data_IF_470717746154
#
_entry.id   IF_470717746154
#
_cell.length_a   1.000
_cell.length_b   1.000
_cell.length_c   1.000
_cell.angle_alpha   90.00
_cell.angle_beta   90.00
_cell.angle_gamma   90.00
#
_symmetry.space_group_name_H-M   'P 1'
#
loop_
_entity.id
_entity.type
_entity.pdbx_description
1 polymer ?
#
# COMPACT_ATOMS: atom_id res chain seq x y z
N UNK A 1 23.09 -22.21 -33.09
CA UNK A 1 23.11 -21.93 -31.75
C UNK A 1 21.88 -22.56 -30.88
N UNK A 2 22.28 -22.78 -29.94
CA UNK A 2 21.03 -22.94 -29.17
C UNK A 2 20.65 -21.89 -28.44
N UNK A 3 19.46 -21.63 -27.75
CA UNK A 3 18.93 -20.44 -27.22
C UNK A 3 18.93 -20.50 -25.81
N UNK A 4 19.44 -19.18 -25.39
CA UNK A 4 19.82 -18.89 -23.90
C UNK A 4 18.63 -18.66 -23.15
N UNK A 5 18.72 -19.18 -22.50
CA UNK A 5 16.83 -19.33 -21.23
C UNK A 5 17.71 -18.26 -20.44
N UNK A 6 17.37 -17.32 -19.81
CA UNK A 6 17.50 -16.37 -18.62
C UNK A 6 15.99 -16.80 -17.82
N UNK A 7 16.16 -16.91 -16.26
CA UNK A 7 14.86 -16.91 -15.72
C UNK A 7 15.01 -15.70 -15.00
N UNK A 8 14.06 -14.92 -14.76
CA UNK A 8 13.50 -14.03 -13.69
C UNK A 8 12.52 -14.56 -12.70
N UNK A 9 12.46 -14.23 -11.65
CA UNK A 9 11.26 -14.32 -10.76
C UNK A 9 10.70 -13.06 -10.10
N UNK A 10 9.88 -13.21 -10.21
CA UNK A 10 8.85 -11.82 -9.53
C UNK A 10 9.47 -11.76 -7.83
N UNK A 11 9.45 -10.59 -7.53
CA UNK A 11 9.70 -9.83 -5.99
C UNK A 11 8.48 -9.75 -5.35
N UNK A 12 8.93 -9.17 -3.83
CA UNK A 12 7.42 -8.03 -3.27
C UNK A 12 7.46 -6.86 -3.52
N UNK A 13 8.14 -6.54 -4.57
CA UNK A 13 8.29 -5.14 -4.95
C UNK A 13 7.28 -4.34 -5.85
N UNK A 14 6.95 -3.46 -6.34
CA UNK A 14 6.12 -2.64 -6.98
C UNK A 14 5.37 -3.16 -8.14
N UNK A 15 4.52 -3.01 -8.70
CA UNK A 15 4.38 -2.85 -10.15
C UNK A 15 4.98 -2.32 -11.01
N UNK A 16 4.80 -1.13 -11.01
CA UNK A 16 6.01 0.07 -11.53
C UNK A 16 6.90 -0.24 -11.59
N UNK A 17 7.88 -1.05 -10.36
CA UNK A 17 9.37 -1.72 -10.32
C UNK A 17 9.51 -2.94 -11.20
N UNK A 18 8.59 -3.52 -11.42
CA UNK A 18 8.71 -4.70 -12.17
C UNK A 18 8.30 -4.32 -13.72
N UNK A 19 7.42 -3.46 -14.11
CA UNK A 19 7.26 -2.71 -15.32
C UNK A 19 8.71 -1.81 -15.67
N UNK A 20 9.75 -1.46 -14.81
CA UNK A 20 10.78 -0.53 -14.91
C UNK A 20 12.04 -1.96 -15.32
N UNK A 21 11.68 -2.73 -14.58
CA UNK A 21 12.13 -4.34 -14.34
C UNK A 21 12.36 -4.79 -16.19
N UNK A 22 11.24 -5.00 -16.85
CA UNK A 22 10.99 -5.16 -18.37
C UNK A 22 11.81 -4.34 -19.22
N UNK A 23 11.35 -2.67 -19.06
CA UNK A 23 12.27 -2.02 -19.58
C UNK A 23 14.28 -2.07 -19.66
N UNK A 24 14.59 -2.42 -18.40
CA UNK A 24 15.33 -2.88 -18.20
C UNK A 24 16.01 -3.86 -19.19
N UNK A 25 15.44 -4.88 -19.19
CA UNK A 25 15.51 -6.24 -19.80
C UNK A 25 16.14 -6.08 -21.47
N UNK A 26 14.44 -4.68 -21.81
CA UNK A 26 14.44 -4.78 -23.06
C UNK A 26 15.74 -3.77 -23.53
N UNK A 27 16.43 -3.12 -22.82
CA UNK A 27 17.46 -2.51 -23.75
C UNK A 27 18.65 -3.07 -23.27
N UNK A 28 18.92 -3.94 -22.13
CA UNK A 28 19.90 -5.37 -22.01
C UNK A 28 20.30 -6.09 -23.39
N UNK A 29 18.93 -6.61 -24.48
CA UNK A 29 18.97 -7.32 -24.78
C UNK A 29 19.09 -6.55 -26.17
N UNK A 30 18.67 -5.63 -26.71
CA UNK A 30 18.63 -4.51 -27.71
C UNK A 30 20.18 -4.18 -27.97
N UNK A 31 21.03 -3.57 -26.62
CA UNK A 31 21.83 -3.58 -26.71
C UNK A 31 23.08 -4.82 -26.85
N UNK A 32 22.55 -6.28 -26.70
CA UNK A 32 23.42 -7.33 -27.13
C UNK A 32 23.23 -7.86 -28.67
N UNK A 33 22.54 -7.12 -29.34
CA UNK A 33 21.73 -7.19 -30.56
C UNK A 33 21.36 -8.56 -30.97
N UNK A 34 20.94 -9.52 -29.84
CA UNK A 34 19.80 -10.68 -29.95
C UNK A 34 18.37 -10.54 -30.40
N UNK A 35 18.17 -11.77 -30.96
CA UNK A 35 17.10 -11.67 -31.37
C UNK A 35 16.40 -12.69 -29.75
N UNK A 36 15.19 -11.43 -28.94
CA UNK A 36 15.09 -12.34 -28.37
C UNK A 36 13.69 -12.17 -28.04
N UNK A 37 12.71 -13.20 -27.12
CA UNK A 37 11.53 -13.76 -27.28
C UNK A 37 11.26 -13.53 -25.18
N UNK A 38 9.96 -12.69 -24.82
CA UNK A 38 9.79 -12.82 -23.52
C UNK A 38 8.86 -13.76 -23.14
N UNK A 39 9.06 -14.57 -22.77
CA UNK A 39 7.57 -15.90 -22.23
C UNK A 39 7.64 -15.17 -20.61
N UNK A 40 6.14 -14.51 -20.69
CA UNK A 40 5.55 -14.10 -19.20
C UNK A 40 4.88 -15.29 -18.44
N UNK A 41 4.94 -15.82 -17.70
CA UNK A 41 4.80 -17.13 -17.33
C UNK A 41 4.33 -16.83 -15.73
N UNK A 42 2.41 -17.32 -15.16
CA UNK A 42 1.79 -17.45 -14.29
C UNK A 42 0.42 -17.53 -14.55
N UNK A 43 -0.24 -18.18 -13.30
CA UNK A 43 -1.69 -18.24 -13.82
C UNK A 43 -2.72 -17.14 -13.81
N UNK A 44 -3.97 -16.96 -14.11
CA UNK A 44 -4.68 -16.19 -13.58
C UNK A 44 -5.04 -16.15 -12.20
N UNK A 45 -6.47 -16.06 -12.36
CA UNK A 45 -7.06 -16.05 -10.73
C UNK A 45 -6.91 -17.85 -10.37
N UNK A 46 -6.60 -17.81 -9.11
CA UNK A 46 -7.36 -19.64 -8.70
C UNK A 46 -8.04 -19.61 -7.67
N UNK A 47 -9.33 -18.60 -7.78
CA UNK A 47 -10.45 -18.54 -7.16
C UNK A 47 -11.43 -18.50 -7.91
N UNK A 48 -12.02 -19.12 -8.77
CA UNK A 48 -13.05 -19.43 -9.67
C UNK A 48 -14.24 -20.48 -9.38
N UNK A 49 -13.92 -21.32 -8.60
CA UNK A 49 -15.00 -22.23 -8.23
C UNK A 49 -14.97 -22.77 -6.96
N UNK A 50 -16.15 -22.87 -6.14
CA UNK A 50 -16.15 -23.44 -4.73
C UNK A 50 -15.39 -24.87 -4.77
N UNK A 51 -15.72 -25.81 -5.77
CA UNK A 51 -15.14 -27.05 -5.63
C UNK A 51 -13.76 -26.73 -6.12
N UNK A 52 -12.96 -25.89 -6.50
CA UNK A 52 -11.40 -25.69 -6.55
C UNK A 52 -10.62 -25.70 -5.52
N UNK A 53 -9.48 -25.93 -5.63
CA UNK A 53 -8.77 -26.01 -5.05
C UNK A 53 -8.18 -24.69 -4.10
N UNK A 54 -8.60 -23.79 -4.04
CA UNK A 54 -8.51 -22.38 -3.27
C UNK A 54 -9.88 -21.54 -3.07
N UNK A 55 -10.91 -22.58 -3.61
CA UNK A 55 -12.59 -21.77 -3.44
C UNK A 55 -12.87 -20.91 -4.57
N UNK A 56 -13.77 -20.23 -4.15
CA UNK A 56 -14.39 -18.87 -4.76
C UNK A 56 -14.29 -18.07 -4.21
N UNK A 57 -13.62 -16.70 -4.77
CA UNK A 57 -13.97 -15.09 -4.55
C UNK A 57 -14.52 -14.37 -5.82
N UNK A 58 -15.01 -13.51 -5.49
CA UNK A 58 -15.73 -12.72 -6.50
C UNK A 58 -14.70 -12.12 -7.13
N UNK A 59 -13.61 -12.00 -7.05
CA UNK A 59 -12.52 -11.00 -7.49
C UNK A 59 -12.03 -11.91 -8.33
N UNK A 60 -11.96 -13.02 -8.31
CA UNK A 60 -11.27 -14.41 -8.78
C UNK A 60 -11.43 -14.13 -10.65
N UNK A 61 -13.16 -14.25 -11.04
CA UNK A 61 -13.29 -13.85 -12.39
C UNK A 61 -13.73 -12.75 -12.71
N UNK A 62 -13.97 -11.60 -12.18
CA UNK A 62 -13.71 -10.02 -12.24
C UNK A 62 -11.72 -9.85 -12.83
N UNK A 63 -11.33 -10.42 -12.12
CA UNK A 63 -9.73 -10.22 -12.70
C UNK A 63 -9.41 -10.61 -13.83
N UNK A 64 -9.72 -12.43 -13.86
CA UNK A 64 -9.67 -12.98 -15.39
C UNK A 64 -10.28 -12.34 -16.41
N UNK A 65 -11.20 -11.54 -16.31
CA UNK A 65 -12.41 -10.91 -17.28
C UNK A 65 -11.13 -9.47 -17.56
N UNK A 66 -10.90 -8.73 -16.83
CA UNK A 66 -9.97 -7.56 -17.12
C UNK A 66 -8.67 -7.56 -17.41
N UNK A 67 -8.17 -8.56 -16.57
CA UNK A 67 -6.50 -9.28 -17.26
C UNK A 67 -6.61 -9.49 -19.05
N UNK A 68 -7.53 -10.44 -19.11
CA UNK A 68 -7.55 -11.27 -20.29
C UNK A 68 -8.10 -9.76 -21.48
N UNK A 69 -8.93 -8.65 -20.87
CA UNK A 69 -9.42 -7.66 -21.88
C UNK A 69 -7.92 -7.05 -21.65
N UNK A 70 -7.49 -6.39 -21.01
CA UNK A 70 -6.21 -5.48 -21.31
C UNK A 70 -5.01 -5.96 -22.14
N UNK A 71 -4.56 -7.46 -21.26
CA UNK A 71 -3.64 -7.95 -22.52
C UNK A 71 -4.12 -8.37 -24.06
N UNK A 72 -5.87 -8.91 -24.38
CA UNK A 72 -6.52 -8.98 -25.77
C UNK A 72 -6.22 -7.59 -26.71
N UNK A 73 -5.99 -6.58 -25.86
CA UNK A 73 -6.03 -4.74 -26.61
C UNK A 73 -4.64 -4.41 -26.16
N UNK A 74 -3.34 -4.98 -25.76
CA UNK A 74 -2.12 -4.80 -24.94
C UNK A 74 -2.25 -3.45 -24.33
N UNK A 75 -3.50 -3.35 -23.52
CA UNK A 75 -3.66 -1.45 -23.19
C UNK A 75 -3.10 -1.87 -21.24
N UNK A 76 -1.39 -1.95 -22.17
CA UNK A 76 -0.63 -2.34 -21.08
C UNK A 76 -0.15 -1.55 -19.96
N UNK A 77 -0.96 -0.28 -19.66
CA UNK A 77 -0.95 0.88 -18.80
C UNK A 77 -1.61 0.60 -17.88
N UNK A 78 -2.61 -0.20 -18.06
CA UNK A 78 -3.66 -0.93 -17.08
C UNK A 78 -2.94 -1.58 -16.36
N UNK A 79 -2.52 -2.14 -16.40
CA UNK A 79 -1.67 -3.39 -15.53
C UNK A 79 -0.97 -2.67 -14.27
N UNK A 80 -0.13 -1.24 -14.38
CA UNK A 80 -0.47 -0.54 -13.40
C UNK A 80 -1.07 -0.70 -12.23
N UNK A 81 -2.62 -0.63 -12.87
CA UNK A 81 -3.78 0.27 -11.67
C UNK A 81 -4.49 -1.13 -11.36
N UNK A 82 -3.92 -2.23 -10.86
CA UNK A 82 -4.18 -3.61 -10.31
C UNK A 82 -3.85 -2.81 -8.89
N UNK A 83 -4.54 -2.75 -8.06
CA UNK A 83 -4.43 -2.61 -6.49
C UNK A 83 -3.90 -4.19 -6.00
N UNK A 84 -2.84 -4.18 -5.34
CA UNK A 84 -2.50 -5.59 -4.65
C UNK A 84 -3.75 -6.28 -3.54
N UNK A 85 -4.47 -5.93 -2.74
CA UNK A 85 -5.49 -6.34 -2.13
C UNK A 85 -6.54 -7.06 -3.08
N UNK A 86 -6.67 -6.22 -4.47
CA UNK A 86 -7.31 -6.84 -5.97
C UNK A 86 -6.79 -8.47 -6.14
N UNK A 87 -5.39 -8.29 -6.60
CA UNK A 87 -4.64 -9.44 -7.07
C UNK A 87 -5.17 -10.64 -6.04
N UNK A 88 -4.21 -9.97 -4.50
CA UNK A 88 -4.11 -11.09 -3.94
C UNK A 88 -5.90 -12.09 -3.40
N UNK A 89 -6.92 -10.66 -3.10
CA UNK A 89 -8.07 -11.56 -3.25
C UNK A 89 -8.45 -12.76 -4.86
N UNK A 90 -8.00 -12.17 -6.05
CA UNK A 90 -8.26 -13.00 -7.20
C UNK A 90 -7.16 -14.04 -6.92
N UNK A 91 -6.16 -14.19 -6.16
CA UNK A 91 -5.57 -15.46 -5.57
C UNK A 91 -4.22 -15.52 -7.24
N UNK A 92 -3.91 -14.86 -7.89
CA UNK A 92 -2.96 -14.63 -9.28
C UNK A 92 -1.71 -15.18 -8.73
N UNK A 93 -0.68 -15.37 -9.64
CA UNK A 93 0.35 -15.87 -9.48
C UNK A 93 1.35 -15.49 -10.91
N UNK A 94 0.52 -14.42 -11.90
CA UNK A 94 0.99 -14.41 -12.80
C UNK A 94 0.79 -12.73 -13.17
N UNK A 95 0.51 -11.96 -12.61
CA UNK A 95 0.12 -10.52 -12.67
C UNK A 95 1.45 -9.16 -12.91
N UNK A 96 2.53 -9.92 -11.88
CA UNK A 96 3.85 -9.30 -11.78
C UNK A 96 4.61 -9.78 -12.81
N UNK A 97 4.32 -11.50 -13.67
CA UNK A 97 5.50 -11.49 -14.45
C UNK A 97 4.76 -10.87 -15.81
N UNK A 98 3.31 -11.08 -16.41
CA UNK A 98 3.09 -9.90 -17.48
C UNK A 98 3.54 -8.42 -17.71
N UNK A 99 3.24 -7.85 -15.90
CA UNK A 99 3.73 -6.63 -16.09
C UNK A 99 5.00 -6.24 -16.10
N UNK A 100 6.14 -7.28 -15.93
CA UNK A 100 7.41 -7.07 -16.63
C UNK A 100 7.24 -7.19 -18.31
N UNK A 101 6.57 -8.31 -18.82
CA UNK A 101 6.93 -8.30 -20.26
C UNK A 101 5.95 -7.36 -20.48
N UNK A 102 4.99 -6.75 -20.18
CA UNK A 102 4.56 -5.20 -21.12
C UNK A 102 5.56 -3.93 -20.89
N UNK A 103 6.76 -3.84 -19.71
CA UNK A 103 7.38 -3.09 -19.45
C UNK A 103 8.35 -3.01 -20.71
N UNK A 104 8.63 -4.68 -21.04
CA UNK A 104 9.45 -4.91 -21.85
C UNK A 104 9.56 -3.92 -23.36
N UNK A 105 7.67 -3.69 -23.76
CA UNK A 105 7.25 -3.33 -25.16
C UNK A 105 6.81 -1.89 -24.33
N UNK A 106 7.20 -1.23 -23.73
CA UNK A 106 7.36 -0.02 -23.50
C UNK A 106 7.57 1.36 -24.75
N UNK A 107 6.81 1.95 -25.03
CA UNK A 107 7.31 2.85 -26.28
C UNK A 107 7.09 2.39 -27.53
N UNK A 108 6.43 0.74 -27.68
CA UNK A 108 6.26 0.07 -28.62
C UNK A 108 5.18 -0.29 -29.59
N UNK A 109 4.81 0.00 -30.71
CA UNK A 109 3.17 -0.44 -31.52
C UNK A 109 3.74 -2.21 -31.09
N UNK A 110 2.62 -2.86 -30.89
CA UNK A 110 2.71 -4.04 -30.60
C UNK A 110 1.30 -4.30 -31.31
N UNK A 111 1.44 -6.09 -32.22
CA UNK A 111 0.05 -6.29 -32.13
C UNK A 111 -0.35 -7.09 -31.61
N UNK A 112 -1.54 -7.36 -30.89
CA UNK A 112 -1.68 -8.44 -29.58
C UNK A 112 -2.76 -9.34 -30.37
N UNK A 113 -2.48 -10.57 -29.92
CA UNK A 113 -3.70 -11.86 -30.23
C UNK A 113 -4.17 -12.53 -29.25
N UNK A 114 -5.24 -12.43 -28.63
CA UNK A 114 -6.09 -13.37 -27.59
C UNK A 114 -6.21 -14.91 -28.20
N UNK A 115 -5.41 -15.63 -27.44
CA UNK A 115 -5.76 -16.94 -28.38
C UNK A 115 -6.31 -18.28 -27.53
N UNK A 116 -6.73 -18.05 -26.46
CA UNK A 116 -7.52 -18.88 -25.50
C UNK A 116 -7.54 -18.18 -24.12
N UNK A 117 -8.56 -18.56 -23.16
CA UNK A 117 -9.08 -18.44 -22.15
C UNK A 117 -9.61 -19.66 -21.70
N UNK A 118 -9.51 -20.21 -20.61
CA UNK A 118 -10.15 -21.42 -19.89
C UNK A 118 -10.12 -21.33 -18.29
N UNK A 119 -11.00 -21.95 -17.76
CA UNK A 119 -11.39 -21.65 -16.11
C UNK A 119 -11.49 -23.47 -15.86
N UNK A 120 -10.82 -24.60 -15.98
CA UNK A 120 -11.33 -26.02 -16.07
C UNK A 120 -11.86 -26.57 -14.11
N UNK A 121 -10.42 -26.02 -13.67
CA UNK A 121 -10.00 -26.69 -12.24
C UNK A 121 -10.47 -25.30 -11.09
N UNK A 122 -11.17 -24.56 -11.59
CA UNK A 122 -10.96 -23.17 -10.58
C UNK A 122 -9.90 -22.40 -10.74
N UNK A 123 -9.07 -22.77 -11.34
CA UNK A 123 -7.68 -21.60 -12.00
C UNK A 123 -7.90 -21.43 -13.74
N UNK A 124 -7.81 -19.81 -13.62
CA UNK A 124 -7.80 -19.50 -15.00
C UNK A 124 -5.86 -19.65 -15.78
N UNK A 125 -6.38 -19.59 -16.84
CA UNK A 125 -5.39 -19.94 -17.62
C UNK A 125 -6.03 -18.91 -18.98
N UNK A 126 -4.64 -18.19 -19.27
CA UNK A 126 -4.87 -16.59 -20.55
C UNK A 126 -3.86 -17.00 -21.43
N UNK A 127 -4.04 -17.04 -22.70
CA UNK A 127 -2.56 -17.01 -23.79
C UNK A 127 -3.06 -16.05 -24.71
N UNK A 128 -1.31 -15.13 -24.45
CA UNK A 128 -2.16 -14.01 -25.40
C UNK A 128 -0.78 -13.97 -25.71
N UNK A 129 0.05 -13.49 -27.18
CA UNK A 129 1.10 -12.86 -27.95
C UNK A 129 1.03 -11.92 -28.15
N UNK A 130 1.98 -11.34 -28.03
CA UNK A 130 2.47 -9.79 -29.03
C UNK A 130 3.20 -9.33 -29.94
N UNK A 131 3.24 -8.85 -30.88
CA UNK A 131 4.42 -8.74 -31.87
C UNK A 131 4.18 -7.68 -32.05
N UNK A 132 6.11 -6.85 -31.64
CA UNK A 132 5.98 -5.72 -31.64
C UNK A 132 5.95 -5.47 -33.21
N UNK A 133 5.38 -4.41 -33.45
CA UNK A 133 5.86 -3.49 -34.89
C UNK A 133 6.42 -2.27 -35.01
N UNK A 134 6.85 -1.74 -34.09
CA UNK A 134 8.17 -0.64 -34.10
C UNK A 134 7.79 -0.06 -32.43
N UNK A 135 8.13 1.62 -33.50
CA UNK A 135 8.45 2.75 -32.24
C UNK A 135 6.75 3.04 -31.81
N UNK A 136 6.43 3.11 -31.10
CA UNK A 136 5.24 4.15 -30.69
C UNK A 136 5.17 5.40 -29.58
N UNK A 137 5.68 6.17 -29.46
CA UNK A 137 5.68 7.28 -28.00
C UNK A 137 4.68 7.67 -27.67
N UNK A 138 3.22 7.20 -27.96
CA UNK A 138 2.13 7.18 -27.25
C UNK A 138 2.19 6.12 -26.23
N UNK A 139 2.50 5.54 -25.83
CA UNK A 139 2.79 4.07 -25.37
C UNK A 139 3.77 3.72 -24.15
N UNK A 140 4.19 5.23 -24.10
CA UNK A 140 5.08 5.33 -22.36
C UNK A 140 4.23 5.24 -21.20
N UNK A 141 3.61 4.00 -20.95
CA UNK A 141 2.87 3.77 -20.05
C UNK A 141 3.36 4.51 -18.63
N UNK A 142 5.00 3.67 -18.59
CA UNK A 142 4.92 3.69 -16.82
C UNK A 142 5.16 5.19 -16.91
N UNK A 143 5.61 5.92 -17.41
CA UNK A 143 5.82 7.64 -17.72
C UNK A 143 4.47 8.28 -17.16
N UNK A 144 3.19 8.07 -18.36
CA UNK A 144 2.22 8.38 -17.95
C UNK A 144 1.50 8.09 -16.40
N UNK A 145 1.16 6.80 -16.29
CA UNK A 145 1.40 6.17 -15.05
C UNK A 145 1.77 7.20 -13.86
N UNK A 146 3.72 7.37 -13.66
CA UNK A 146 4.22 8.46 -12.95
C UNK A 146 3.41 9.69 -12.56
N UNK A 147 3.64 10.03 -13.84
CA UNK A 147 2.76 11.51 -14.18
C UNK A 147 1.46 11.75 -13.43
N UNK A 148 0.36 10.79 -13.46
CA UNK A 148 -0.93 10.54 -13.10
C UNK A 148 -0.52 10.64 -11.70
N UNK A 149 -0.07 9.68 -10.84
CA UNK A 149 0.12 9.67 -9.59
C UNK A 149 0.91 10.54 -8.75
N UNK A 150 1.87 11.98 -9.44
CA UNK A 150 2.56 12.57 -8.97
C UNK A 150 1.55 13.56 -8.75
N UNK A 151 0.88 13.68 -9.78
CA UNK A 151 -0.44 14.87 -10.12
C UNK A 151 -1.56 14.55 -8.91
N UNK A 152 -2.12 13.49 -8.56
CA UNK A 152 -3.14 12.68 -7.44
C UNK A 152 -2.30 13.13 -6.03
N UNK A 153 -1.39 12.68 -6.14
CA UNK A 153 -0.15 13.60 -4.76
C UNK A 153 -0.48 14.94 -4.64
N UNK A 154 0.00 15.50 -5.62
CA UNK A 154 0.14 16.91 -5.30
C UNK A 154 -1.78 17.63 -5.38
N UNK A 155 -3.10 16.97 -5.95
CA UNK A 155 -4.02 17.33 -5.46
C UNK A 155 -3.97 17.08 -4.13
N UNK A 156 -3.74 15.85 -3.65
CA UNK A 156 -4.00 15.36 -2.37
C UNK A 156 -3.40 16.41 -0.82
N UNK A 157 -2.20 16.59 -1.37
CA UNK A 157 -0.94 17.67 -0.49
C UNK A 157 -1.53 18.97 -0.66
N UNK A 158 -2.64 19.55 -1.60
CA UNK A 158 -3.00 20.76 -1.56
C UNK A 158 -4.39 21.02 -0.74
N UNK A 159 -4.83 19.82 -0.35
CA UNK A 159 -5.98 19.42 0.68
C UNK A 159 -5.51 19.46 2.37
N UNK A 160 -4.25 19.08 2.00
CA UNK A 160 -3.73 19.25 3.72
C UNK A 160 -4.10 19.87 4.56
N UNK A 161 -4.62 19.61 5.80
CA UNK A 161 -4.77 20.25 7.17
C UNK A 161 -3.92 20.68 8.07
N UNK A 162 -3.67 21.43 8.88
CA UNK A 162 -2.75 22.16 9.57
C UNK A 162 -2.06 21.03 10.55
N UNK A 163 -2.68 19.37 10.26
CA UNK A 163 -2.18 18.41 11.39
C UNK A 163 -1.73 17.29 10.28
N UNK A 164 -1.76 17.37 9.27
CA UNK A 164 -1.04 16.61 7.99
C UNK A 164 -0.13 17.40 7.57
N UNK A 165 0.21 18.39 7.34
CA UNK A 165 1.02 20.27 6.98
C UNK A 165 2.39 19.59 7.76
N UNK A 166 1.75 19.79 9.00
CA UNK A 166 2.75 19.63 9.94
C UNK A 166 3.35 18.13 10.06
N UNK A 167 2.74 17.03 10.42
CA UNK A 167 3.53 15.84 9.98
C UNK A 167 4.43 15.96 8.68
N UNK A 168 3.98 16.33 7.41
CA UNK A 168 4.67 16.07 6.53
C UNK A 168 6.12 17.18 6.74
N UNK A 169 5.76 18.61 7.09
CA UNK A 169 6.89 19.27 7.04
C UNK A 169 7.77 18.63 7.98
N UNK A 170 7.60 17.93 8.66
CA UNK A 170 8.13 17.57 10.20
C UNK A 170 9.12 16.43 9.70
N UNK A 171 8.78 15.25 8.97
CA UNK A 171 9.66 14.51 8.36
C UNK A 171 10.47 14.97 7.01
N UNK A 172 9.79 15.61 6.13
CA UNK A 172 10.82 16.21 5.19
C UNK A 172 11.81 17.29 5.82
N UNK A 173 11.73 18.20 6.91
CA UNK A 173 12.66 18.69 7.59
C UNK A 173 13.49 17.70 8.05
N UNK A 174 13.72 16.89 8.79
CA UNK A 174 14.55 15.75 8.89
C UNK A 174 15.15 15.22 8.16
N UNK A 175 14.29 14.77 7.15
CA UNK A 175 15.09 14.23 5.74
C UNK A 175 16.58 14.79 5.33
N UNK A 176 16.14 16.14 5.06
CA UNK A 176 16.74 17.09 4.64
C UNK A 176 17.97 17.36 5.40
N UNK A 177 17.68 17.52 7.14
CA UNK A 177 18.76 18.46 8.31
C UNK A 177 19.07 17.37 9.04
N UNK A 178 18.75 16.12 9.24
CA UNK A 178 18.90 15.25 9.93
C UNK A 178 18.28 15.67 11.88
N UNK A 179 17.55 16.77 11.48
CA UNK A 179 17.05 17.55 13.16
C UNK A 179 15.66 18.01 12.97
N UNK A 180 15.06 17.66 14.19
CA UNK A 180 13.76 17.76 14.64
C UNK A 180 13.61 19.29 14.27
N UNK A 181 12.24 19.29 13.55
CA UNK A 181 11.45 20.88 13.11
C UNK A 181 11.47 21.45 14.60
N UNK A 182 12.00 22.71 14.62
CA UNK A 182 11.79 23.58 16.40
C UNK A 182 10.12 23.72 15.68
N UNK A 183 9.17 23.78 17.47
CA UNK A 183 8.12 24.47 17.42
C UNK A 183 8.31 26.05 16.97
N UNK A 184 9.04 26.89 17.34
CA UNK A 184 9.12 28.51 16.93
C UNK A 184 9.05 28.22 15.49
N UNK A 185 9.41 27.69 14.53
CA UNK A 185 9.68 27.37 13.21
C UNK A 185 7.78 27.03 12.71
N UNK A 186 7.08 26.65 13.47
CA UNK A 186 5.84 26.00 12.80
C UNK A 186 4.71 26.62 13.55
N UNK A 187 5.17 26.95 14.85
CA UNK A 187 3.96 26.95 16.11
C UNK A 187 3.25 28.51 15.77
N UNK A 188 3.57 29.11 14.89
CA UNK A 188 2.92 30.34 14.05
C UNK A 188 1.87 30.45 13.59
N UNK A 189 1.40 29.18 12.76
CA UNK A 189 0.31 29.08 11.79
C UNK A 189 -0.46 28.09 11.95
N UNK A 190 0.03 27.43 13.71
CA UNK A 190 -0.71 26.06 13.90
C UNK A 190 -2.37 26.49 14.68
N UNK A 191 -2.94 25.70 14.79
CA UNK A 191 -4.61 25.78 15.25
C UNK A 191 -4.19 25.75 16.94
N UNK A 192 -5.09 26.41 18.11
CA UNK A 192 -4.95 27.09 19.28
C UNK A 192 -5.01 25.39 20.06
N UNK A 193 -5.98 24.50 19.09
CA UNK A 193 -6.29 23.34 19.76
C UNK A 193 -4.78 22.59 19.68
N UNK A 194 -4.25 22.65 18.61
CA UNK A 194 -2.89 21.95 18.53
C UNK A 194 -1.80 21.45 19.50
N UNK A 195 -1.89 23.21 19.54
CA UNK A 195 -0.78 23.64 21.06
C UNK A 195 -1.11 23.88 22.18
N UNK A 196 -2.40 23.58 22.93
CA UNK A 196 -2.96 23.43 24.35
C UNK A 196 -3.36 21.89 24.18
N UNK A 197 -4.12 21.16 23.39
CA UNK A 197 -4.55 19.98 23.84
C UNK A 197 -3.06 18.85 23.58
N UNK A 198 -4.02 17.76 24.66
CA UNK A 198 -2.85 16.66 24.68
C UNK A 198 -3.68 15.32 24.48
N UNK A 199 -3.15 14.96 23.39
CA UNK A 199 -3.20 13.28 22.98
C UNK A 199 -2.57 12.50 22.58
N UNK A 200 -2.75 11.21 22.28
CA UNK A 200 -1.85 10.20 21.36
C UNK A 200 -2.67 10.44 20.01
N UNK A 201 -1.02 10.34 19.17
CA UNK A 201 -1.17 10.81 17.84
C UNK A 201 -0.38 9.43 17.14
N UNK A 202 -1.33 8.75 16.13
CA UNK A 202 -0.41 8.34 14.90
C UNK A 202 -0.27 9.09 14.14
N UNK A 203 0.81 8.85 13.13
CA UNK A 203 1.51 9.45 12.11
C UNK A 203 1.31 8.05 11.21
N UNK A 204 0.60 8.23 9.72
CA UNK A 204 0.61 7.09 9.28
C UNK A 204 1.12 7.35 7.46
N UNK A 205 1.96 7.08 6.93
CA UNK A 205 2.59 7.12 6.12
C UNK A 205 2.84 6.52 4.96
N UNK A 206 1.98 6.88 3.60
CA UNK A 206 1.54 5.98 2.40
C UNK A 206 2.25 6.37 1.14
N UNK A 207 2.60 5.39 0.31
CA UNK A 207 3.65 5.75 -0.91
C UNK A 207 2.68 4.47 -2.27
N UNK A 208 2.04 5.36 -3.12
CA UNK A 208 1.55 4.74 -4.05
C UNK A 208 0.03 3.79 -3.64
N UNK A 209 -0.70 4.32 -2.75
CA UNK A 209 -1.54 3.47 -1.75
C UNK A 209 -1.30 2.22 -0.89
N UNK A 210 0.22 2.04 -0.63
CA UNK A 210 0.78 0.79 0.01
C UNK A 210 1.34 1.98 1.28
N UNK A 211 1.14 0.86 2.51
CA UNK A 211 1.60 1.78 3.80
C UNK A 211 2.96 1.81 3.89
N UNK A 212 3.76 2.64 3.72
CA UNK A 212 5.39 2.92 4.15
C UNK A 212 5.70 3.09 5.35
N UNK A 213 5.12 3.74 6.40
CA UNK A 213 5.61 3.98 8.04
C UNK A 213 4.36 4.40 8.25
N UNK A 214 3.97 3.69 9.55
CA UNK A 214 2.83 3.96 11.37
C UNK A 214 3.53 3.96 12.25
N UNK A 215 3.98 4.70 13.01
CA UNK A 215 4.28 4.76 14.17
C UNK A 215 3.10 6.09 15.08
N UNK A 216 3.17 5.75 16.58
CA UNK A 216 2.42 6.61 17.20
C UNK A 216 2.35 6.22 18.51
N UNK A 217 1.66 7.18 19.78
CA UNK A 217 1.50 7.16 20.89
C UNK A 217 0.09 6.98 21.32
N UNK A 218 0.00 5.99 22.39
CA UNK A 218 -1.43 5.76 22.78
C UNK A 218 -1.71 6.78 23.74
N UNK A 219 -0.85 7.16 24.81
CA UNK A 219 -0.64 8.13 25.55
C UNK A 219 -0.10 9.54 25.46
N UNK A 220 -0.72 10.46 25.35
CA UNK A 220 0.63 11.53 25.29
C UNK A 220 1.80 11.45 25.91
N UNK A 221 3.16 11.73 25.25
CA UNK A 221 4.40 11.50 25.50
C UNK A 221 4.85 12.94 25.46
N UNK A 222 4.42 13.71 24.69
CA UNK A 222 4.88 14.88 24.63
C UNK A 222 3.76 16.61 25.26
N UNK A 223 4.44 17.69 25.05
CA UNK A 223 3.40 18.58 25.70
C UNK A 223 2.39 18.96 25.18
N UNK A 224 2.42 18.69 24.06
CA UNK A 224 1.07 19.12 23.07
C UNK A 224 0.85 18.14 21.73
N UNK A 225 -0.02 18.18 21.35
CA UNK A 225 -0.61 17.32 20.45
C UNK A 225 0.00 17.58 18.99
N UNK A 226 0.50 18.94 19.13
CA UNK A 226 1.67 19.22 17.77
C UNK A 226 3.24 19.12 17.41
N UNK A 227 3.51 18.99 19.02
CA UNK A 227 5.08 18.38 19.00
C UNK A 227 4.84 16.73 19.06
N UNK A 228 3.78 15.61 19.73
CA UNK A 228 3.53 14.60 19.55
C UNK A 228 3.67 14.21 17.41
N UNK A 229 2.81 14.84 16.68
CA UNK A 229 2.86 14.88 15.61
C UNK A 229 4.16 15.14 15.00
N UNK A 230 5.13 16.02 15.01
CA UNK A 230 6.21 16.23 14.83
C UNK A 230 7.51 15.16 15.45
N UNK A 231 7.30 14.65 16.39
CA UNK A 231 7.93 13.16 16.85
C UNK A 231 7.67 11.94 15.95
N UNK A 232 5.63 11.93 15.86
CA UNK A 232 5.67 10.68 15.59
C UNK A 232 5.99 10.32 14.00
N UNK A 233 5.72 11.77 13.39
CA UNK A 233 6.26 11.98 11.72
C UNK A 233 7.19 11.64 11.20
N UNK A 234 8.52 11.79 12.16
CA UNK A 234 10.06 11.45 12.44
C UNK A 234 9.81 9.81 12.69
N UNK A 235 9.42 9.41 13.40
CA UNK A 235 9.38 8.06 13.87
C UNK A 235 8.61 7.19 12.98
N UNK A 236 7.70 7.54 12.32
CA UNK A 236 7.08 6.91 11.37
C UNK A 236 7.94 6.36 9.62
N UNK A 237 8.23 7.49 9.60
CA UNK A 237 9.27 7.69 8.47
C UNK A 237 11.00 7.19 8.03
N UNK A 238 11.14 7.24 9.56
CA UNK A 238 12.88 6.86 9.67
C UNK A 238 13.22 5.02 10.61
N UNK A 239 12.22 5.31 11.50
CA UNK A 239 12.07 4.30 13.00
C UNK A 239 10.97 3.39 13.27
N UNK A 240 10.42 3.13 12.07
CA UNK A 240 9.73 2.43 11.95
C UNK A 240 10.80 1.05 11.40
N UNK A 241 10.63 0.22 12.25
CA UNK A 241 11.35 -1.45 12.21
C UNK A 241 10.59 -1.85 10.87
N UNK A 242 9.60 -2.19 10.11
CA UNK A 242 9.25 -2.65 9.53
C UNK A 242 9.74 -2.19 7.55
N UNK A 243 10.34 -1.11 7.29
CA UNK A 243 10.46 -0.31 6.46
C UNK A 243 11.99 0.35 6.68
N UNK A 244 12.63 0.41 5.15
CA UNK A 244 13.83 0.98 5.57
C UNK A 244 13.45 2.74 5.70
N UNK A 245 14.43 3.50 6.35
CA UNK A 245 14.19 4.80 6.35
C UNK A 245 14.08 5.96 5.09
N UNK A 246 12.90 6.61 5.11
CA UNK A 246 12.40 7.41 3.85
C UNK A 246 13.70 8.15 3.38
N UNK A 247 13.70 8.40 2.12
CA UNK A 247 14.72 8.93 1.22
C UNK A 247 14.27 10.21 1.10
N UNK A 248 15.03 11.06 0.74
CA UNK A 248 15.17 13.03 -0.33
C UNK A 248 14.02 12.46 -1.13
N UNK A 249 14.66 11.58 -2.17
CA UNK A 249 13.71 10.92 -3.73
C UNK A 249 12.48 10.61 -3.25
N UNK A 250 12.10 9.99 -2.53
CA UNK A 250 10.56 9.69 -1.95
C UNK A 250 9.78 10.82 -1.46
N UNK A 251 10.04 11.64 -1.16
CA UNK A 251 9.27 12.49 -0.28
C UNK A 251 8.09 12.79 -1.03
N UNK A 252 8.24 13.76 -2.50
CA UNK A 252 7.31 14.07 -3.38
C UNK A 252 5.76 13.17 -3.68
N UNK A 253 6.33 11.66 -3.21
CA UNK A 253 5.11 10.77 -3.50
C UNK A 253 4.51 10.22 -2.07
N UNK A 254 4.69 10.58 -1.15
CA UNK A 254 4.33 10.44 0.62
C UNK A 254 3.23 11.40 0.24
N UNK A 255 1.85 10.59 0.66
CA UNK A 255 0.61 10.85 1.51
C UNK A 255 0.18 10.80 2.75
N UNK A 256 -0.06 11.37 3.62
CA UNK A 256 0.26 11.37 5.36
C UNK A 256 -1.38 11.52 5.52
N UNK A 257 -1.38 10.78 7.15
CA UNK A 257 -2.38 11.12 7.90
C UNK A 257 -2.07 10.50 9.09
N UNK A 258 -3.07 11.90 9.81
CA UNK A 258 -2.79 11.73 11.19
C UNK A 258 -3.76 11.50 12.18
N UNK A 259 -3.72 10.48 12.60
CA UNK A 259 -5.06 9.93 13.52
C UNK A 259 -4.42 10.63 15.29
N UNK A 260 -5.83 11.48 15.78
CA UNK A 260 -5.25 12.05 17.01
C UNK A 260 -6.69 11.84 17.88
N UNK A 261 -6.08 10.78 18.70
CA UNK A 261 -6.58 10.00 19.96
C UNK A 261 -7.42 10.49 20.55
N UNK A 262 -8.94 10.06 20.86
CA UNK A 262 -9.71 10.52 22.07
C UNK A 262 -9.83 10.01 23.08
N UNK A 263 -10.61 10.47 24.48
CA UNK A 263 -10.30 9.66 25.69
C UNK A 263 -10.55 8.44 25.41
N UNK A 264 -10.41 7.69 26.42
CA UNK A 264 -9.93 6.54 26.80
C UNK A 264 -11.32 6.39 27.96
N UNK A 265 -12.26 5.05 27.81
CA UNK A 265 -13.08 5.21 28.58
C UNK A 265 -13.43 3.31 28.70
N UNK A 266 -13.00 2.72 29.73
CA UNK A 266 -13.25 1.20 30.20
C UNK A 266 -14.68 1.09 29.68
N UNK A 267 -14.56 -0.36 29.69
CA UNK A 267 -15.79 -1.24 28.52
C UNK A 267 -15.99 -2.10 29.64
N UNK A 268 -17.16 -2.99 29.29
CA UNK A 268 -17.67 -4.00 30.07
C UNK A 268 -17.46 -5.38 29.13
N UNK A 269 -17.28 -4.95 28.09
CA UNK A 269 -17.55 -6.44 27.01
C UNK A 269 -17.52 -5.91 25.76
N UNK A 270 -17.52 -6.82 24.63
CA UNK A 270 -17.08 -6.91 23.51
C UNK A 270 -18.70 -6.06 22.93
N UNK A 271 -19.44 -6.05 23.46
CA UNK A 271 -20.75 -5.34 23.02
C UNK A 271 -20.97 -3.93 22.88
N UNK A 272 -19.76 -3.14 23.50
CA UNK A 272 -19.54 -1.96 23.69
C UNK A 272 -18.83 -1.01 22.65
N UNK A 273 -18.43 -1.83 21.55
CA UNK A 273 -17.48 -1.30 20.21
C UNK A 273 -18.22 -1.76 18.94
N UNK A 274 -17.83 -0.88 18.41
CA UNK A 274 -18.06 -1.05 17.04
C UNK A 274 -16.83 -0.90 15.93
N UNK A 275 -16.62 -1.75 15.67
CA UNK A 275 -15.15 -1.66 14.93
C UNK A 275 -15.12 -0.56 13.38
N UNK A 276 -15.95 0.10 12.76
CA UNK A 276 -15.95 1.61 12.65
C UNK A 276 -15.75 2.28 13.33
N UNK A 277 -15.88 2.78 14.48
CA UNK A 277 -16.36 3.79 15.49
C UNK A 277 -15.10 3.71 16.62
N UNK A 278 -15.27 3.08 16.96
CA UNK A 278 -14.06 2.60 18.21
C UNK A 278 -12.92 1.92 17.68
N UNK A 279 -11.79 2.42 18.18
CA UNK A 279 -10.95 1.49 18.80
C UNK A 279 -10.35 1.13 19.83
N UNK A 280 -9.71 0.09 20.20
CA UNK A 280 -9.50 -0.86 21.36
C UNK A 280 -8.56 -0.72 22.01
N UNK A 281 -8.61 -0.83 23.39
CA UNK A 281 -7.51 -0.73 23.78
C UNK A 281 -7.46 -2.24 24.05
N UNK A 282 -6.43 -3.60 24.63
CA UNK A 282 -6.61 -4.48 25.53
C UNK A 282 -5.55 -4.58 26.28
N UNK A 283 -5.43 -4.35 27.36
CA UNK A 283 -4.83 -4.34 28.53
C UNK A 283 -4.45 -5.89 29.95
N UNK A 284 -3.83 -6.16 30.07
CA UNK A 284 -3.10 -6.92 31.16
C UNK A 284 -1.83 -7.07 31.67
N UNK A 285 -1.77 -6.53 33.10
CA UNK A 285 -0.73 -6.18 33.87
C UNK A 285 0.14 -4.78 33.14
N UNK A 286 1.49 -5.60 32.94
CA UNK A 286 1.96 -4.30 32.03
C UNK A 286 2.34 -4.57 30.44
N UNK A 287 1.21 -5.66 30.12
CA UNK A 287 0.88 -6.06 28.69
C UNK A 287 0.29 -5.22 27.79
N UNK A 288 -0.12 -3.89 27.37
CA UNK A 288 -0.83 -3.47 26.38
C UNK A 288 -0.81 -3.25 24.76
N UNK A 289 -1.84 -3.42 24.54
CA UNK A 289 -2.51 -3.17 22.74
C UNK A 289 -3.14 -2.53 22.12
N UNK A 290 -2.83 -1.75 20.98
CA UNK A 290 -4.08 -0.92 20.50
C UNK A 290 -4.22 -1.40 19.31
N UNK A 291 -5.81 -1.43 18.96
CA UNK A 291 -5.77 -1.14 17.52
C UNK A 291 -7.19 0.04 17.20
N UNK A 292 -6.99 0.81 16.21
CA UNK A 292 -7.56 1.63 15.39
C UNK A 292 -8.70 1.79 14.62
N UNK A 293 -9.68 2.14 14.77
CA UNK A 293 -11.17 1.93 14.47
C UNK A 293 -10.84 2.33 13.00
N UNK A 294 -12.09 1.42 12.41
CA UNK A 294 -11.94 1.71 10.62
C UNK A 294 -10.90 0.89 10.01
N UNK A 295 -10.06 -0.28 10.27
CA UNK A 295 -9.17 -0.42 9.61
C UNK A 295 -9.58 -1.61 8.24
N UNK A 296 -8.95 -1.62 7.05
CA UNK A 296 -9.29 -2.59 6.05
C UNK A 296 -8.88 -3.78 6.29
N UNK A 297 -9.73 -4.82 6.02
CA UNK A 297 -9.84 -6.09 6.36
C UNK A 297 -9.96 -6.45 7.79
N UNK A 298 -10.29 -5.34 8.54
CA UNK A 298 -10.86 -5.96 10.22
C UNK A 298 -12.46 -5.25 9.83
N UNK A 299 -13.35 -6.76 10.21
CA UNK A 299 -14.88 -6.42 10.14
C UNK A 299 -15.35 -6.73 10.76
N UNK A 300 -14.79 -7.43 12.37
CA UNK A 300 -15.67 -7.66 13.55
C UNK A 300 -14.62 -7.48 14.62
N UNK A 301 -15.37 -7.29 15.38
CA UNK A 301 -15.04 -6.85 16.75
C UNK A 301 -14.02 -8.01 17.34
N UNK A 302 -14.33 -9.31 17.18
CA UNK A 302 -13.29 -10.04 17.68
C UNK A 302 -11.88 -10.31 17.04
N UNK A 303 -12.08 -9.54 15.85
CA UNK A 303 -10.87 -9.85 14.88
C UNK A 303 -10.01 -8.75 15.52
N UNK A 304 -11.19 -7.69 15.90
CA UNK A 304 -10.37 -6.37 16.14
C UNK A 304 -9.57 -6.29 17.87
N UNK A 305 -10.41 -7.08 18.74
CA UNK A 305 -9.71 -7.62 19.98
C UNK A 305 -8.41 -8.55 19.80
N UNK A 306 -8.58 -9.53 18.80
CA UNK A 306 -7.63 -9.98 18.47
C UNK A 306 -5.84 -10.02 18.18
N UNK A 307 -6.77 -9.41 17.10
CA UNK A 307 -5.18 -8.22 16.78
C UNK A 307 -4.20 -7.55 17.59
N UNK A 308 -5.77 -6.79 18.81
CA UNK A 308 -4.94 -6.02 19.55
C UNK A 308 -4.07 -6.78 20.47
N UNK A 309 -4.93 -7.58 21.28
CA UNK A 309 -4.32 -9.05 21.71
C UNK A 309 -2.65 -9.18 21.14
N UNK A 310 -2.74 -9.58 19.86
CA UNK A 310 -1.11 -10.36 19.28
C UNK A 310 -0.32 -9.11 20.02
N UNK A 311 -0.69 -7.95 19.42
CA UNK A 311 0.02 -6.97 19.39
C UNK A 311 0.67 -6.55 21.40
N UNK A 312 -0.73 -6.45 22.01
CA UNK A 312 0.22 -6.67 23.12
C UNK A 312 0.28 -8.06 23.33
N UNK A 313 1.13 -8.98 22.87
CA UNK A 313 1.22 -10.01 23.27
C UNK A 313 0.55 -10.68 24.22
N UNK A 314 -0.36 -10.66 24.28
CA UNK A 314 -1.69 -11.43 25.45
C UNK A 314 -2.64 -12.64 24.35
N UNK A 315 -2.08 -13.86 24.75
CA UNK A 315 -2.82 -15.15 24.45
C UNK A 315 -3.83 -14.96 24.31
N UNK A 316 -4.45 -15.83 22.88
CA UNK A 316 -5.69 -15.65 22.97
C UNK A 316 -6.87 -16.09 23.85
N UNK A 317 -6.37 -17.03 24.73
CA UNK A 317 -7.04 -17.76 26.07
C UNK A 317 -6.78 -17.35 27.35
N UNK A 318 -6.11 -16.20 27.23
CA UNK A 318 -5.64 -15.31 28.34
C UNK A 318 -6.82 -14.71 29.50
N UNK A 319 -7.35 -14.78 30.44
CA UNK A 319 -8.32 -13.93 31.38
C UNK A 319 -7.87 -12.96 31.82
N UNK A 320 -8.98 -12.90 31.97
CA UNK A 320 -8.37 -11.41 33.04
C UNK A 320 -7.86 -10.13 32.51
N UNK A 321 -8.43 -9.98 31.56
CA UNK A 321 -7.63 -8.81 30.23
C UNK A 321 -8.98 -7.61 30.14
N UNK A 322 -8.44 -6.48 30.81
CA UNK A 322 -9.22 -5.05 30.66
C UNK A 322 -9.34 -4.52 28.87
N UNK A 323 -10.60 -4.08 29.27
CA UNK A 323 -10.93 -3.65 27.31
C UNK A 323 -11.09 -1.96 27.66
N UNK A 324 -10.56 -1.01 26.70
CA UNK A 324 -11.16 0.36 26.67
C UNK A 324 -11.17 0.59 25.50
N UNK A 325 -12.38 1.42 25.13
CA UNK A 325 -12.23 1.90 23.88
C UNK A 325 -12.28 3.46 23.61
N UNK A 326 -11.89 3.75 22.54
CA UNK A 326 -11.85 5.51 22.34
C UNK A 326 -12.08 5.65 20.60
N UNK A 327 -12.42 6.91 20.85
CA UNK A 327 -12.66 7.27 18.93
C UNK A 327 -11.17 8.08 18.57
N UNK A 328 -11.70 8.37 17.53
CA UNK A 328 -10.12 8.88 16.45
C UNK A 328 -10.93 10.12 15.88
N UNK A 329 -10.22 11.22 15.87
CA UNK A 329 -10.23 11.87 14.69
C UNK A 329 -8.93 11.90 14.08
N UNK A 330 -9.58 11.47 12.63
CA UNK A 330 -8.59 11.56 11.30
C UNK A 330 -8.42 12.25 10.64
N UNK A 331 -7.18 12.70 10.25
CA UNK A 331 -6.97 14.05 9.64
C UNK A 331 -6.09 13.38 8.34
N UNK A 332 -6.72 14.15 7.20
CA UNK A 332 -6.62 13.79 5.48
C UNK A 332 -6.75 12.39 5.18
N UNK A 333 -6.58 12.05 4.34
CA UNK A 333 -7.43 10.97 3.70
C UNK A 333 -6.49 9.56 3.67
N UNK A 334 -7.17 8.15 3.76
CA UNK A 334 -6.42 6.77 3.83
C UNK A 334 -5.88 6.86 2.32
N UNK A 335 -4.65 6.24 2.77
CA UNK A 335 -3.65 6.72 1.53
C UNK A 335 -4.15 5.51 0.49
#
# INVERSE_FOLDING_TARGET
ALPILVRIGGSGLSLADHYRAGQLIARAAGRLGRRTVIVASGDLSHKLKEEGPYGFCAQGPEYDKRIMDVMGEARFGELLEFTEGFCEKAGECGHRSFTMMAGAMDGMAVKPRRLSYEGPFGVGYGICTFEVQGEDKSRFFLRAYQELEQEQCRKKQEKEDAYVSLARKSLEHYVHTRRMIPMQAVGGNLPDEMLRSRAGVFVSIHKNGALRGCIGTISPVCGNVAEEIIQNAVSAGIHDPRFPSVREDELQQLVYSVDVLGETSPIKGPEELDVKRYGVIVSKGRKRGLLLPNLDGVDTVEQQIGIARQKAGIGPDEKGVSLERFEVIRHGDKG
#
